data_IF_484786266575
#
_entry.id   IF_484786266575
#
_cell.length_a   1.000
_cell.length_b   1.000
_cell.length_c   1.000
_cell.angle_alpha   90.00
_cell.angle_beta   90.00
_cell.angle_gamma   90.00
#
_symmetry.space_group_name_H-M   'P 1'
#
loop_
_entity.id
_entity.type
_entity.pdbx_description
1 polymer ?
#
# COMPACT_ATOMS: atom_id res chain seq x y z
N UNK A 1 -13.61 -17.24 -17.26
CA UNK A 1 -13.93 -16.23 -18.92
C UNK A 1 -13.35 -15.35 -18.97
N UNK A 2 -12.86 -15.06 -20.46
CA UNK A 2 -12.26 -13.86 -21.03
C UNK A 2 -12.80 -13.31 -21.14
N UNK A 3 -11.78 -12.00 -21.24
CA UNK A 3 -12.16 -10.63 -21.75
C UNK A 3 -13.53 -10.50 -22.75
N UNK A 4 -14.29 -9.75 -23.04
CA UNK A 4 -15.10 -9.77 -24.54
C UNK A 4 -15.00 -8.41 -24.66
N UNK A 5 -15.04 -8.29 -26.19
CA UNK A 5 -14.48 -6.63 -26.97
C UNK A 5 -15.62 -6.10 -27.14
N UNK A 6 -17.23 -6.47 -26.72
CA UNK A 6 -18.63 -5.77 -26.55
C UNK A 6 -19.00 -5.69 -25.32
N UNK A 7 -18.39 -6.55 -24.09
CA UNK A 7 -18.87 -6.54 -22.89
C UNK A 7 -18.04 -6.19 -21.87
N UNK A 8 -18.24 -5.26 -21.16
CA UNK A 8 -17.12 -4.20 -20.33
C UNK A 8 -18.23 -4.90 -18.69
N UNK A 9 -17.77 -6.32 -17.87
CA UNK A 9 -17.29 -6.74 -16.84
C UNK A 9 -16.44 -6.14 -15.40
N UNK A 10 -17.30 -5.83 -14.41
CA UNK A 10 -16.82 -4.64 -13.64
C UNK A 10 -17.54 -5.43 -12.11
N UNK A 11 -16.30 -4.85 -11.23
CA UNK A 11 -17.21 -5.40 -9.70
C UNK A 11 -17.32 -4.47 -8.99
N UNK A 12 -18.42 -4.34 -8.71
CA UNK A 12 -18.89 -3.42 -7.89
C UNK A 12 -19.17 -3.45 -6.32
N UNK A 13 -19.05 -2.25 -5.60
CA UNK A 13 -19.13 -2.46 -3.72
C UNK A 13 -21.12 -2.91 -3.76
N UNK A 14 -21.12 -4.16 -3.19
CA UNK A 14 -22.87 -4.45 -3.34
C UNK A 14 -23.25 -3.98 -1.96
N UNK A 15 -22.65 -4.08 -1.05
CA UNK A 15 -22.76 -3.42 0.34
C UNK A 15 -21.54 -3.45 1.31
N UNK A 16 -21.72 -2.86 2.10
CA UNK A 16 -20.21 -2.18 3.07
C UNK A 16 -20.34 -3.60 3.85
N UNK A 17 -18.63 -3.75 3.98
CA UNK A 17 -18.35 -4.95 5.35
C UNK A 17 -18.58 -4.98 6.45
N UNK A 18 -18.73 -5.96 7.32
CA UNK A 18 -18.69 -5.49 8.29
C UNK A 18 -17.86 -6.41 8.97
N UNK A 19 -16.32 -6.12 9.32
CA UNK A 19 -15.09 -6.85 9.39
C UNK A 19 -14.62 -6.77 8.32
N UNK A 20 -14.50 -8.60 7.87
CA UNK A 20 -13.74 -8.59 6.73
C UNK A 20 -14.51 -8.79 5.51
N UNK A 21 -14.55 -8.57 4.62
CA UNK A 21 -15.21 -8.82 3.33
C UNK A 21 -15.26 -9.97 2.82
N UNK A 22 -16.68 -10.12 2.91
CA UNK A 22 -17.45 -11.90 2.30
C UNK A 22 -17.40 -11.31 0.98
N UNK A 23 -17.61 -12.48 0.45
CA UNK A 23 -18.32 -12.51 -1.39
C UNK A 23 -19.42 -11.36 -1.37
N UNK A 24 -20.75 -11.46 -0.65
CA UNK A 24 -21.71 -11.15 -0.92
C UNK A 24 -21.71 -9.12 -1.02
N UNK A 25 -20.69 -8.82 -0.20
CA UNK A 25 -20.05 -7.49 -0.33
C UNK A 25 -20.29 -6.95 -2.03
N UNK A 26 -19.67 -7.98 -2.56
CA UNK A 26 -19.30 -7.77 -4.00
C UNK A 26 -20.67 -8.46 -4.91
N UNK A 27 -20.93 -7.33 -6.21
CA UNK A 27 -21.36 -8.10 -7.58
C UNK A 27 -20.91 -7.95 -8.68
N UNK A 28 -20.70 -8.54 -9.69
CA UNK A 28 -20.35 -8.62 -10.76
C UNK A 28 -21.74 -8.67 -11.51
N UNK A 29 -21.33 -7.19 -12.09
CA UNK A 29 -22.52 -6.44 -13.13
C UNK A 29 -21.39 -6.32 -14.90
N UNK A 30 -22.54 -6.55 -15.65
CA UNK A 30 -22.09 -6.68 -17.02
C UNK A 30 -22.59 -5.55 -17.97
N UNK A 31 -22.15 -4.52 -18.67
CA UNK A 31 -22.67 -3.61 -19.31
C UNK A 31 -22.04 -3.84 -20.97
N UNK A 32 -22.65 -3.38 -21.38
CA UNK A 32 -21.82 -2.96 -23.21
C UNK A 32 -20.40 -2.29 -22.80
N UNK A 33 -19.87 -2.15 -23.77
CA UNK A 33 -18.48 -1.27 -23.86
C UNK A 33 -19.01 0.22 -24.48
N UNK A 34 -18.10 1.07 -23.80
CA UNK A 34 -18.82 2.46 -24.16
C UNK A 34 -17.56 3.28 -25.41
N UNK A 35 -17.72 3.79 -25.94
CA UNK A 35 -17.67 4.57 -26.97
C UNK A 35 -16.95 5.77 -26.27
N UNK A 36 -15.54 6.23 -26.64
CA UNK A 36 -14.83 7.10 -26.18
C UNK A 36 -15.30 8.21 -26.59
N UNK A 37 -16.08 9.78 -25.47
CA UNK A 37 -16.56 10.82 -26.49
C UNK A 37 -15.20 11.58 -26.86
N UNK A 38 -15.37 13.07 -27.47
CA UNK A 38 -13.99 14.14 -27.62
C UNK A 38 -13.39 14.28 -26.42
N UNK A 39 -12.22 13.76 -26.59
CA UNK A 39 -10.72 14.25 -25.34
C UNK A 39 -10.94 12.91 -24.56
N UNK A 40 -11.79 11.96 -25.10
CA UNK A 40 -11.79 10.48 -24.38
C UNK A 40 -10.75 9.56 -24.97
N UNK A 41 -10.45 8.64 -23.88
CA UNK A 41 -9.76 7.35 -24.38
C UNK A 41 -10.56 5.97 -23.75
N UNK A 42 -10.77 5.06 -24.42
CA UNK A 42 -11.48 3.63 -23.61
C UNK A 42 -10.20 2.79 -23.59
N UNK A 43 -10.12 2.70 -22.87
CA UNK A 43 -8.87 1.84 -21.98
C UNK A 43 -9.39 0.38 -21.46
N UNK A 44 -9.06 -1.01 -22.14
CA UNK A 44 -9.09 -2.35 -21.57
C UNK A 44 -7.58 -2.80 -20.55
N UNK A 45 -8.06 -2.66 -18.91
CA UNK A 45 -7.07 -3.46 -18.03
C UNK A 45 -6.49 -4.62 -18.34
N UNK A 46 -5.45 -4.80 -18.26
CA UNK A 46 -4.71 -6.01 -18.54
C UNK A 46 -4.22 -6.84 -17.04
N UNK A 47 -3.64 -5.36 -16.32
CA UNK A 47 -3.68 -5.52 -14.71
C UNK A 47 -3.98 -4.68 -13.80
N UNK A 48 -4.47 -5.09 -12.76
CA UNK A 48 -5.15 -4.79 -11.46
C UNK A 48 -4.35 -4.74 -10.34
N UNK A 49 -3.93 -3.77 -9.19
CA UNK A 49 -3.34 -3.93 -8.17
C UNK A 49 -4.44 -4.12 -7.17
N UNK A 50 -4.29 -4.50 -6.22
CA UNK A 50 -5.38 -5.54 -4.88
C UNK A 50 -4.51 -4.88 -3.81
N UNK A 51 -4.90 -3.81 -3.21
CA UNK A 51 -4.03 -2.81 -2.12
C UNK A 51 -4.68 -2.50 -0.85
N UNK A 52 -4.27 -3.06 0.21
CA UNK A 52 -5.16 -3.20 1.48
C UNK A 52 -6.07 -1.66 1.89
N UNK A 53 -5.39 -0.89 1.30
CA UNK A 53 -6.04 0.56 1.31
C UNK A 53 -7.75 0.25 1.07
N UNK A 54 -7.61 -0.24 0.21
CA UNK A 54 -8.95 -0.62 -0.43
C UNK A 54 -10.33 -0.81 0.29
N UNK A 55 -9.99 -1.57 1.43
CA UNK A 55 -10.70 -2.20 2.53
C UNK A 55 -11.11 -0.76 3.58
N UNK A 56 -10.65 0.32 3.54
CA UNK A 56 -10.60 1.74 4.05
C UNK A 56 -12.01 2.28 3.34
N UNK A 57 -11.21 1.85 1.99
CA UNK A 57 -12.77 2.66 0.92
C UNK A 57 -13.80 2.09 1.07
N UNK A 58 -14.02 0.95 1.36
CA UNK A 58 -15.42 0.18 1.71
C UNK A 58 -16.29 0.51 2.72
N UNK A 59 -15.27 1.20 3.22
CA UNK A 59 -15.88 1.38 4.65
C UNK A 59 -16.25 3.17 4.86
N UNK A 60 -18.07 3.39 5.53
CA UNK A 60 -18.25 4.76 5.18
C UNK A 60 -17.82 5.91 6.36
N UNK A 61 -16.76 5.29 6.62
CA UNK A 61 -16.14 5.79 8.34
C UNK A 61 -15.58 7.34 7.50
N UNK A 62 -15.14 8.49 8.44
CA UNK A 62 -13.90 9.54 7.64
C UNK A 62 -12.77 9.31 7.30
N UNK A 63 -12.19 9.20 6.32
CA UNK A 63 -10.64 8.79 5.75
C UNK A 63 -10.33 10.11 4.87
N UNK A 64 -8.97 9.91 4.76
CA UNK A 64 -8.38 10.65 4.15
C UNK A 64 -8.99 11.17 2.23
N UNK A 65 -9.64 9.48 2.04
CA UNK A 65 -10.37 9.76 0.37
C UNK A 65 -11.62 9.22 0.82
N UNK A 66 -12.64 9.74 -0.30
CA UNK A 66 -13.89 9.26 -0.22
C UNK A 66 -14.05 7.78 -0.55
N UNK A 67 -14.66 7.52 0.34
CA UNK A 67 -15.46 5.86 0.07
C UNK A 67 -15.95 5.73 -1.01
N UNK A 68 -15.83 4.21 -1.48
CA UNK A 68 -16.93 3.86 -2.70
C UNK A 68 -18.06 4.15 -2.54
N UNK A 69 -19.24 4.44 -3.37
CA UNK A 69 -20.32 4.10 -3.41
C UNK A 69 -20.92 2.80 -3.61
N UNK A 70 -22.06 2.34 -2.63
CA UNK A 70 -22.50 1.58 -2.95
C UNK A 70 -23.33 1.31 -4.91
N UNK A 71 -22.65 0.21 -5.29
CA UNK A 71 -23.25 -0.22 -6.42
C UNK A 71 -21.99 0.51 -7.29
N UNK A 72 -20.90 1.10 -6.84
CA UNK A 72 -20.10 1.73 -7.76
C UNK A 72 -18.79 0.93 -8.16
N UNK A 73 -18.02 0.88 -8.95
CA UNK A 73 -17.02 -0.47 -9.21
C UNK A 73 -15.76 0.41 -7.89
N UNK A 74 -15.42 -1.06 -7.79
CA UNK A 74 -14.05 -1.23 -6.63
C UNK A 74 -13.37 -0.42 -7.41
N UNK A 75 -12.68 0.21 -6.16
CA UNK A 75 -11.59 1.09 -6.96
C UNK A 75 -9.95 0.28 -7.12
N UNK A 76 -9.17 0.84 -7.90
CA UNK A 76 -7.78 -0.01 -7.92
C UNK A 76 -6.75 0.51 -9.07
N UNK A 77 -5.52 0.86 -8.72
CA UNK A 77 -4.96 1.08 -10.05
C UNK A 77 -4.47 -0.08 -11.06
N UNK A 78 -4.85 0.32 -12.08
CA UNK A 78 -4.51 -0.85 -13.56
C UNK A 78 -3.40 -0.10 -14.75
N UNK A 79 -3.00 -1.37 -14.96
CA UNK A 79 -2.53 -0.91 -16.02
C UNK A 79 -2.98 -1.38 -17.19
N UNK A 80 -3.60 -0.73 -18.09
CA UNK A 80 -4.16 -1.20 -19.29
C UNK A 80 -3.71 -0.54 -20.73
N UNK A 81 -4.26 -1.27 -21.40
CA UNK A 81 -4.39 -0.70 -23.03
C UNK A 81 -5.30 -0.01 -23.43
N UNK A 82 -4.53 1.37 -24.17
CA UNK A 82 -5.67 2.30 -25.23
C UNK A 82 -6.38 1.39 -26.07
N UNK A 83 -7.54 1.40 -26.49
CA UNK A 83 -8.06 0.30 -27.53
C UNK A 83 -9.10 0.97 -28.45
N UNK A 84 -9.23 2.50 -28.23
CA UNK A 84 -9.85 3.82 -29.25
C UNK A 84 -9.29 4.54 -28.40
N UNK A 85 -9.15 5.86 -29.25
CA UNK A 85 -8.92 7.78 -28.74
C UNK A 85 -9.29 8.08 -29.37
N UNK A 86 -10.00 8.85 -28.64
CA UNK A 86 -10.35 10.78 -29.02
C UNK A 86 -9.76 11.72 -28.61
N UNK A 87 -8.62 11.04 -27.88
CA UNK A 87 -7.39 12.06 -26.86
C UNK A 87 -6.45 12.36 -27.70
N UNK A 88 -6.04 13.97 -28.72
CA UNK A 88 -5.14 14.03 -29.30
C UNK A 88 -3.23 13.86 -28.61
N UNK A 89 -3.54 13.04 -27.58
CA UNK A 89 -2.34 12.81 -26.93
C UNK A 89 -2.23 11.77 -26.97
N UNK A 90 -2.97 10.49 -26.92
CA UNK A 90 -3.10 9.11 -26.96
C UNK A 90 -3.71 8.10 -28.30
N UNK A 91 -3.24 7.07 -28.74
CA UNK A 91 -3.45 6.42 -29.73
C UNK A 91 -3.92 4.78 -29.38
N UNK A 92 -4.92 4.39 -30.05
CA UNK A 92 -4.69 2.65 -30.00
C UNK A 92 -3.00 1.85 -29.75
N UNK A 93 -3.01 1.02 -28.84
CA UNK A 93 -2.26 0.61 -28.96
C UNK A 93 -0.96 1.31 -27.67
N UNK A 94 -1.78 2.30 -26.57
CA UNK A 94 -0.23 2.67 -26.17
C UNK A 94 -0.54 1.50 -24.58
N UNK A 95 0.39 2.03 -23.46
CA UNK A 95 0.18 1.45 -22.46
C UNK A 95 0.31 2.39 -21.69
N UNK A 96 -0.67 2.72 -21.03
CA UNK A 96 -0.75 3.35 -20.14
C UNK A 96 -1.41 2.45 -18.21
N UNK A 97 -0.70 3.76 -17.45
CA UNK A 97 -1.07 3.65 -16.02
C UNK A 97 -2.30 4.37 -15.61
N UNK A 98 -3.23 3.77 -15.03
CA UNK A 98 -4.22 4.68 -14.37
C UNK A 98 -4.97 4.15 -13.14
N UNK A 99 -6.41 4.60 -13.00
CA UNK A 99 -6.94 3.88 -12.02
C UNK A 99 -8.75 3.25 -11.83
N UNK A 100 -8.90 2.95 -13.49
CA UNK A 100 -9.78 2.49 -14.18
C UNK A 100 -10.64 1.70 -13.17
N UNK A 101 -10.14 1.21 -12.11
CA UNK A 101 -10.56 0.03 -10.99
C UNK A 101 -11.01 -1.24 -11.39
N UNK A 102 -11.73 -2.19 -10.97
CA UNK A 102 -11.86 -3.53 -10.83
C UNK A 102 -13.27 -3.72 -12.32
N UNK A 103 -12.80 -3.38 -13.67
CA UNK A 103 -13.74 -3.47 -14.40
C UNK A 103 -12.33 -4.37 -15.82
N UNK A 104 -13.12 -4.78 -17.20
CA UNK A 104 -12.37 -4.74 -17.98
C UNK A 104 -12.66 -3.55 -18.68
N UNK A 105 -12.29 -2.58 -18.86
CA UNK A 105 -13.08 -1.81 -19.60
C UNK A 105 -13.44 0.21 -19.31
N UNK A 106 -12.76 0.90 -19.46
CA UNK A 106 -12.91 2.40 -18.72
C UNK A 106 -12.73 3.41 -19.24
N UNK A 107 -13.52 4.71 -19.42
CA UNK A 107 -13.26 5.75 -20.31
C UNK A 107 -12.54 6.71 -19.08
N UNK A 108 -11.44 7.58 -20.00
CA UNK A 108 -10.79 8.42 -19.07
C UNK A 108 -10.60 9.99 -19.99
N UNK A 109 -10.70 10.79 -19.08
CA UNK A 109 -10.31 11.60 -19.77
C UNK A 109 -8.79 11.95 -20.28
N UNK A 110 -7.62 10.93 -19.44
CA UNK A 110 -6.47 11.37 -19.72
C UNK A 110 -5.65 11.76 -18.99
N UNK A 111 -6.22 12.78 -18.08
CA UNK A 111 -5.81 13.39 -17.40
C UNK A 111 -4.85 12.55 -15.93
N UNK A 112 -5.85 11.76 -15.80
CA UNK A 112 -5.08 11.00 -14.88
C UNK A 112 -3.88 9.79 -15.16
N UNK A 113 -3.84 9.57 -16.08
CA UNK A 113 -3.20 8.65 -17.15
C UNK A 113 -1.87 8.82 -17.29
N UNK A 114 -0.65 8.10 -16.59
CA UNK A 114 1.09 8.17 -17.31
C UNK A 114 1.40 7.08 -18.65
N UNK A 115 1.66 7.69 -19.45
CA UNK A 115 2.07 6.47 -20.47
C UNK A 115 3.40 5.95 -20.31
N UNK A 116 3.52 4.63 -20.39
CA UNK A 116 4.64 3.65 -20.01
C UNK A 116 5.68 3.32 -21.06
N UNK A 117 5.79 4.26 -21.95
CA UNK A 117 5.53 3.66 -23.20
C UNK A 117 5.14 2.87 -24.66
N UNK A 118 6.04 2.42 -25.48
CA UNK A 118 5.54 1.82 -26.53
C UNK A 118 6.01 0.40 -26.45
N UNK A 119 6.76 -0.09 -25.55
CA UNK A 119 7.41 -1.47 -25.60
C UNK A 119 7.92 -2.06 -23.98
N UNK A 120 6.71 -1.49 -22.66
CA UNK A 120 7.62 -1.97 -21.62
C UNK A 120 7.82 -3.34 -21.53
N UNK A 121 8.70 -3.52 -21.15
CA UNK A 121 9.21 -5.09 -20.80
C UNK A 121 8.32 -5.79 -19.73
N UNK A 122 8.46 -4.99 -18.57
CA UNK A 122 7.59 -5.49 -17.48
C UNK A 122 6.25 -4.51 -16.97
N UNK A 123 5.26 -4.17 -17.33
CA UNK A 123 4.26 -3.23 -17.92
C UNK A 123 3.70 -3.41 -16.15
N UNK A 124 3.37 -4.52 -16.05
CA UNK A 124 2.69 -4.83 -14.56
C UNK A 124 3.51 -4.34 -13.28
N UNK A 125 4.77 -4.01 -13.38
CA UNK A 125 6.15 -3.64 -12.08
C UNK A 125 5.11 -1.82 -11.69
N UNK A 126 4.99 -1.50 -12.69
CA UNK A 126 4.03 -0.05 -12.52
C UNK A 126 2.97 -0.06 -11.57
N UNK A 127 2.48 -1.18 -11.23
CA UNK A 127 1.42 -1.52 -9.96
C UNK A 127 1.89 -1.42 -8.59
N UNK A 128 3.54 -2.07 -8.97
CA UNK A 128 4.51 -2.40 -7.69
C UNK A 128 5.92 -1.62 -7.47
N UNK A 129 6.54 -1.71 -7.89
CA UNK A 129 7.93 -1.04 -7.08
C UNK A 129 8.25 0.22 -8.06
N UNK A 130 7.78 0.48 -9.43
CA UNK A 130 7.25 1.54 -10.45
C UNK A 130 6.41 2.41 -9.92
N UNK A 131 5.39 1.96 -9.26
CA UNK A 131 4.52 2.42 -8.93
C UNK A 131 4.16 3.06 -7.71
N UNK A 132 2.64 3.07 -7.38
CA UNK A 132 2.38 3.58 -5.86
C UNK A 132 3.44 3.00 -4.84
N UNK A 133 3.32 1.55 -4.73
CA UNK A 133 3.89 0.94 -3.78
C UNK A 133 5.42 1.31 -3.31
N UNK A 134 6.21 1.28 -4.65
CA UNK A 134 7.38 1.38 -4.41
C UNK A 134 7.74 2.97 -4.09
N UNK A 135 6.82 3.96 -5.05
CA UNK A 135 7.12 5.55 -4.78
C UNK A 135 6.82 5.70 -3.13
N UNK A 136 5.68 4.85 -2.23
CA UNK A 136 5.11 5.04 -1.06
C UNK A 136 6.66 4.27 0.18
N UNK A 137 7.50 3.67 -0.19
CA UNK A 137 8.55 3.22 0.19
C UNK A 137 9.32 3.97 0.36
N UNK A 138 9.87 4.51 -0.73
CA UNK A 138 10.48 5.81 -1.28
C UNK A 138 10.41 6.88 -0.31
N UNK A 139 9.42 7.54 -0.53
CA UNK A 139 8.76 9.12 0.08
C UNK A 139 8.81 8.79 1.57
N UNK A 140 7.95 7.26 2.43
CA UNK A 140 8.00 7.25 3.53
C UNK A 140 9.64 7.77 4.12
N UNK A 141 10.02 6.28 3.90
CA UNK A 141 11.35 6.19 4.39
C UNK A 141 12.46 7.49 3.60
N UNK A 142 12.36 8.20 2.36
CA UNK A 142 13.87 9.18 2.29
C UNK A 142 13.42 10.47 2.89
N UNK A 143 12.12 11.02 3.04
CA UNK A 143 11.67 12.34 3.28
C UNK A 143 11.38 11.82 5.13
N UNK A 144 10.46 11.34 5.41
CA UNK A 144 10.14 11.15 6.85
C UNK A 144 11.38 10.39 7.73
N UNK A 145 11.76 9.23 7.24
CA UNK A 145 12.36 8.15 7.58
C UNK A 145 14.13 8.73 8.21
N UNK A 146 14.66 9.36 6.93
CA UNK A 146 15.48 10.14 6.80
C UNK A 146 16.73 9.29 7.09
N UNK A 147 16.54 7.65 6.71
CA UNK A 147 17.70 6.97 7.12
C UNK A 147 19.18 6.92 7.02
N UNK A 148 20.11 7.34 8.47
CA UNK A 148 21.73 7.21 8.10
C UNK A 148 22.45 5.62 8.17
N UNK A 149 23.41 5.92 8.24
CA UNK A 149 24.41 4.60 7.82
C UNK A 149 24.22 3.92 9.28
N UNK A 150 24.31 2.87 9.57
CA UNK A 150 24.58 2.12 10.99
C UNK A 150 23.17 2.07 12.00
N UNK A 151 22.66 3.32 11.58
CA UNK A 151 20.97 3.10 12.03
C UNK A 151 20.09 1.69 12.42
N UNK A 152 19.35 1.14 12.77
CA UNK A 152 18.34 0.63 12.73
C UNK A 152 16.89 0.82 12.39
N UNK A 153 16.95 0.27 10.98
CA UNK A 153 15.61 0.67 10.44
C UNK A 153 14.55 -1.23 11.02
N UNK A 154 13.47 -0.88 11.77
CA UNK A 154 12.35 -1.98 11.69
C UNK A 154 11.34 -2.12 10.76
N UNK A 155 10.61 -2.67 10.09
CA UNK A 155 9.74 -2.54 9.23
C UNK A 155 8.36 -3.69 9.34
N UNK A 156 7.95 -2.97 9.48
CA UNK A 156 6.59 -4.23 9.15
C UNK A 156 5.64 -4.77 7.93
N UNK A 157 5.26 -5.47 8.00
CA UNK A 157 4.70 -6.40 6.85
C UNK A 157 5.78 -6.07 5.46
N UNK A 158 7.06 -6.71 6.31
CA UNK A 158 8.63 -6.92 5.55
C UNK A 158 8.45 -7.63 4.16
N UNK A 159 7.58 -8.59 3.97
CA UNK A 159 7.40 -9.20 2.54
C UNK A 159 6.14 -9.07 1.73
N UNK A 160 5.65 -7.61 2.02
CA UNK A 160 4.74 -6.64 1.55
C UNK A 160 5.05 -5.62 0.53
N UNK A 161 4.45 -5.35 -1.08
CA UNK A 161 4.90 -4.23 -1.83
C UNK A 161 5.86 -3.41 -1.29
N UNK A 162 5.56 -2.69 -0.42
CA UNK A 162 5.83 -1.46 0.49
C UNK A 162 6.84 -1.97 0.95
N UNK A 163 7.14 -3.11 2.40
CA UNK A 163 7.86 -3.20 3.13
C UNK A 163 9.23 -4.57 2.47
N UNK A 164 8.63 -4.82 1.21
CA UNK A 164 10.08 -5.04 0.89
C UNK A 164 11.18 -4.40 0.07
N UNK A 165 10.23 -3.16 -0.66
CA UNK A 165 10.90 -2.02 -1.04
C UNK A 165 11.64 -1.29 -0.08
N UNK A 166 10.62 -0.87 1.43
CA UNK A 166 11.51 -0.05 2.02
C UNK A 166 12.85 -1.22 2.41
N UNK A 167 12.60 -2.27 3.20
CA UNK A 167 14.00 -3.05 3.45
C UNK A 167 15.29 -3.04 2.39
N UNK A 168 14.95 -2.65 1.23
CA UNK A 168 15.97 -2.87 0.58
C UNK A 168 16.64 -1.62 0.43
N UNK A 169 15.41 -0.41 0.07
CA UNK A 169 16.55 0.90 0.23
C UNK A 169 17.11 1.34 1.62
N UNK A 170 16.51 0.83 2.80
CA UNK A 170 17.30 1.07 3.83
C UNK A 170 18.73 0.07 3.77
N UNK A 171 18.56 -1.06 3.02
CA UNK A 171 19.77 -2.07 2.98
C UNK A 171 20.83 -0.66 2.19
N UNK A 172 20.41 -0.31 1.17
CA UNK A 172 21.51 0.45 0.50
C UNK A 172 21.87 2.02 1.10
N UNK A 173 21.57 2.33 2.28
CA UNK A 173 21.47 3.55 3.10
C UNK A 173 22.33 3.43 3.93
N UNK A 174 22.54 1.75 4.00
CA UNK A 174 23.80 1.41 5.01
C UNK A 174 22.75 1.14 6.42
N UNK A 175 21.84 0.90 6.71
CA UNK A 175 21.19 0.98 7.66
C UNK A 175 21.09 -0.78 8.05
N UNK A 176 21.34 -1.73 9.06
CA UNK A 176 20.70 -2.42 9.92
C UNK A 176 18.99 -2.92 9.53
N UNK A 177 18.33 -3.76 8.54
CA UNK A 177 17.35 -3.95 8.53
C UNK A 177 16.65 -5.14 8.86
N UNK A 178 15.54 -4.47 9.92
CA UNK A 178 15.04 -6.08 10.93
C UNK A 178 13.72 -5.78 10.60
N UNK A 179 13.36 -7.08 9.67
CA UNK A 179 11.51 -6.92 9.14
C UNK A 179 10.88 -7.63 10.21
N UNK A 180 9.70 -7.64 10.03
CA UNK A 180 8.28 -8.01 10.37
C UNK A 180 7.61 -8.84 9.77
N UNK A 181 7.29 -10.63 9.54
CA UNK A 181 6.55 -11.13 9.01
C UNK A 181 5.94 -12.09 9.48
N UNK A 182 4.85 -12.74 8.89
CA UNK A 182 3.88 -13.59 9.05
C UNK A 182 4.23 -14.97 8.64
N UNK A 183 4.80 -15.86 9.56
CA UNK A 183 5.22 -17.21 9.23
C UNK A 183 6.42 -17.38 8.83
N UNK A 184 7.33 -18.35 8.61
CA UNK A 184 8.85 -18.48 8.80
C UNK A 184 8.99 -18.49 6.92
N UNK A 185 8.25 -19.03 5.97
CA UNK A 185 8.46 -19.06 4.99
C UNK A 185 9.11 -17.56 4.07
N UNK A 186 8.22 -16.50 4.83
CA UNK A 186 8.12 -15.00 4.89
C UNK A 186 9.38 -14.27 5.10
N UNK A 187 9.59 -14.82 6.42
CA UNK A 187 10.78 -14.43 7.18
C UNK A 187 12.39 -14.61 6.22
N UNK A 188 12.33 -16.11 6.10
CA UNK A 188 13.07 -16.56 5.23
C UNK A 188 13.63 -15.82 3.78
N UNK A 189 12.56 -15.65 3.00
CA UNK A 189 12.64 -15.00 2.30
C UNK A 189 12.99 -13.20 1.68
N UNK A 190 12.66 -12.84 2.98
CA UNK A 190 12.99 -11.47 3.30
C UNK A 190 14.77 -11.26 3.74
N UNK A 191 15.43 -12.62 4.79
CA UNK A 191 16.67 -12.14 4.27
C UNK A 191 17.43 -13.12 3.45
N UNK A 192 16.98 -14.22 2.76
CA UNK A 192 17.51 -14.70 1.49
C UNK A 192 17.50 -13.86 0.32
N UNK A 193 16.60 -13.46 0.10
CA UNK A 193 16.08 -12.72 -1.16
C UNK A 193 15.92 -11.23 -0.89
N UNK A 194 15.10 -10.80 -0.25
CA UNK A 194 15.39 -9.03 -0.29
C UNK A 194 16.54 -9.08 0.71
N UNK A 195 17.70 -9.50 1.49
CA UNK A 195 19.07 -9.04 2.44
C UNK A 195 18.45 -7.99 3.26
N UNK A 196 17.41 -8.40 3.90
CA UNK A 196 17.24 -8.11 5.41
C UNK A 196 18.34 -9.07 6.37
N UNK A 197 19.00 -8.13 7.16
CA UNK A 197 19.58 -8.47 8.32
C UNK A 197 18.96 -9.87 9.26
N UNK A 198 17.55 -9.33 9.33
CA UNK A 198 17.11 -10.76 10.14
C UNK A 198 15.52 -10.70 10.15
N UNK A 199 14.69 -11.09 10.24
CA UNK A 199 13.28 -11.14 10.12
C UNK A 199 12.66 -11.83 10.66
N UNK A 200 11.58 -11.32 11.90
CA UNK A 200 11.08 -12.38 12.72
C UNK A 200 9.48 -12.44 12.53
N UNK A 201 8.85 -13.53 12.65
CA UNK A 201 7.50 -14.20 12.79
C UNK A 201 7.10 -13.99 13.87
N UNK A 202 5.87 -12.36 13.34
CA UNK A 202 4.68 -12.23 14.59
C UNK A 202 3.63 -13.28 15.41
N UNK A 203 3.81 -14.24 14.75
CA UNK A 203 2.69 -14.96 15.04
C UNK A 203 3.43 -15.78 16.08
N UNK A 204 5.05 -15.29 16.47
CA UNK A 204 5.48 -16.56 17.87
C UNK A 204 4.99 -15.94 19.04
N UNK A 205 5.18 -16.77 20.34
CA UNK A 205 4.63 -16.34 21.40
C UNK A 205 5.56 -15.38 21.74
N UNK A 206 6.89 -15.29 21.85
CA UNK A 206 8.03 -14.69 22.02
C UNK A 206 8.72 -13.76 20.90
N UNK A 207 7.58 -13.31 20.35
CA UNK A 207 7.65 -12.32 19.28
C UNK A 207 8.36 -10.71 20.08
N UNK A 208 8.13 -10.73 20.86
CA UNK A 208 8.77 -9.47 22.00
C UNK A 208 10.53 -9.48 21.92
N UNK A 209 10.18 -10.49 22.58
CA UNK A 209 11.84 -11.13 23.43
C UNK A 209 13.00 -11.18 22.24
N UNK A 210 12.34 -11.51 21.21
CA UNK A 210 12.79 -11.69 19.54
C UNK A 210 13.31 -10.61 19.14
N UNK A 211 12.54 -9.50 19.06
CA UNK A 211 12.04 -7.74 18.47
C UNK A 211 13.82 -7.17 19.60
N UNK A 212 13.88 -7.63 20.45
CA UNK A 212 14.61 -7.15 21.52
C UNK A 212 16.18 -7.39 21.33
N UNK A 213 16.34 -8.99 21.39
CA UNK A 213 17.72 -9.56 20.60
C UNK A 213 17.81 -8.94 18.96
N UNK A 214 17.14 -8.74 18.65
CA UNK A 214 16.98 -8.55 16.99
C UNK A 214 17.73 -6.99 17.26
N UNK A 215 17.24 -6.00 18.33
CA UNK A 215 17.83 -4.51 18.01
C UNK A 215 18.40 -4.40 19.11
N UNK A 216 19.79 -4.90 19.25
CA UNK A 216 20.60 -4.46 20.63
C UNK A 216 21.08 -3.40 20.68
N UNK A 217 21.19 -2.39 19.68
CA UNK A 217 21.12 -0.56 19.56
C UNK A 217 19.39 0.41 20.03
N UNK A 218 18.48 -0.03 20.22
CA UNK A 218 17.03 -0.04 19.95
C UNK A 218 16.89 0.16 18.49
N UNK A 219 15.71 1.25 18.13
CA UNK A 219 15.29 1.54 17.05
C UNK A 219 15.11 2.75 16.57
N UNK A 220 15.66 3.16 15.32
CA UNK A 220 16.12 4.43 15.35
C UNK A 220 14.86 4.88 13.60
N UNK A 221 14.75 3.95 12.92
CA UNK A 221 13.36 3.87 12.42
C UNK A 221 12.12 2.64 12.34
N UNK A 222 11.25 2.87 12.31
CA UNK A 222 10.03 1.96 12.31
C UNK A 222 9.20 2.59 11.34
N UNK A 223 9.04 1.50 10.28
CA UNK A 223 8.27 2.37 8.78
C UNK A 223 7.09 1.32 9.32
N UNK A 224 5.78 1.91 9.66
CA UNK A 224 4.67 1.36 10.18
C UNK A 224 3.53 0.73 9.02
N UNK A 225 3.12 0.06 9.08
CA UNK A 225 2.25 -0.74 8.31
C UNK A 225 1.25 -1.48 8.88
N UNK A 226 1.15 -1.64 9.85
CA UNK A 226 0.28 -2.61 10.43
C UNK A 226 -0.39 -2.08 11.60
N UNK A 227 0.51 -1.84 12.25
CA UNK A 227 0.02 -1.49 14.01
C UNK A 227 -0.44 -2.61 15.09
N UNK A 228 -1.04 -2.17 15.55
CA UNK A 228 -1.61 -3.37 16.77
C UNK A 228 -0.11 -4.23 17.36
N UNK A 229 -0.56 -5.29 17.71
CA UNK A 229 0.68 -6.10 18.89
C UNK A 229 2.03 -5.90 18.51
N UNK A 230 2.17 -5.22 17.22
CA UNK A 230 3.35 -5.23 16.19
C UNK A 230 3.91 -4.03 16.92
N UNK A 231 3.42 -2.94 16.70
CA UNK A 231 3.34 -1.99 17.11
C UNK A 231 4.10 -1.44 18.74
N UNK A 232 3.23 -2.38 19.35
CA UNK A 232 3.60 -2.59 21.16
C UNK A 232 4.81 -2.98 21.67
N UNK A 233 5.46 -3.90 20.50
CA UNK A 233 6.42 -4.83 20.11
C UNK A 233 7.69 -3.47 20.18
N UNK A 234 7.30 -2.65 19.68
CA UNK A 234 8.41 -2.17 18.72
C UNK A 234 8.42 -0.51 19.84
N UNK A 235 7.60 0.19 20.24
CA UNK A 235 7.65 1.35 20.78
C UNK A 235 8.41 1.30 21.99
N UNK A 236 8.66 0.44 23.40
CA UNK A 236 9.42 0.33 24.25
C UNK A 236 10.88 0.85 24.12
N UNK A 237 11.27 -0.27 22.15
CA UNK A 237 12.27 -0.05 21.81
C UNK A 237 13.07 1.16 20.99
N UNK A 238 12.24 2.06 21.02
CA UNK A 238 12.37 3.10 20.01
C UNK A 238 13.47 3.99 20.96
N UNK A 239 14.78 4.38 19.97
CA UNK A 239 15.49 5.39 20.24
C UNK A 239 15.37 7.06 20.69
N UNK A 240 16.30 7.67 21.24
CA UNK A 240 15.46 9.36 20.99
C UNK A 240 15.46 9.74 19.90
N UNK A 241 15.08 10.33 19.57
CA UNK A 241 14.73 10.81 18.07
C UNK A 241 14.14 9.72 16.94
N UNK A 242 13.87 8.74 17.12
CA UNK A 242 13.46 7.79 16.21
C UNK A 242 12.13 8.45 15.33
N UNK A 243 11.97 7.72 14.11
CA UNK A 243 11.55 8.70 13.00
C UNK A 243 10.49 7.40 12.51
N UNK A 244 9.41 7.77 12.78
CA UNK A 244 8.04 6.71 12.26
C UNK A 244 7.47 7.30 11.30
N UNK A 245 7.62 6.68 10.13
CA UNK A 245 6.84 7.39 9.30
C UNK A 245 5.54 6.01 8.67
N UNK A 246 4.72 6.25 8.97
CA UNK A 246 2.83 6.00 9.09
C UNK A 246 2.57 5.71 7.69
N UNK A 247 2.80 4.66 7.18
CA UNK A 247 2.42 4.48 5.97
C UNK A 247 0.28 3.42 5.86
N UNK A 248 0.14 2.73 6.94
CA UNK A 248 -0.70 1.81 7.41
C UNK A 248 -0.94 1.27 8.41
N UNK A 249 -2.18 0.68 8.74
CA UNK A 249 -2.16 0.33 9.93
C UNK A 249 -3.42 -1.11 10.13
N UNK A 250 -2.75 -1.89 8.97
CA UNK A 250 -3.43 -3.24 8.52
C UNK A 250 -4.28 -4.25 9.62
N UNK A 251 -3.40 -4.11 10.59
CA UNK A 251 -4.42 -5.02 11.47
C UNK A 251 -5.62 -4.24 12.05
N UNK A 252 -5.97 -3.30 11.68
CA UNK A 252 -7.22 -2.78 12.45
C UNK A 252 -7.97 -2.54 11.29
N UNK A 253 -7.89 -2.74 9.85
CA UNK A 253 -9.02 -2.51 8.85
C UNK A 253 -10.33 -2.95 9.00
N UNK A 254 -10.09 -4.70 9.61
CA UNK A 254 -11.16 -5.49 9.80
C UNK A 254 -11.77 -5.41 11.53
N UNK A 255 -11.17 -4.22 12.10
CA UNK A 255 -12.07 -4.85 13.29
C UNK A 255 -12.79 -3.83 13.45
N UNK A 256 -14.35 -4.42 14.64
CA UNK A 256 -15.13 -3.82 14.27
C UNK A 256 -15.83 -2.96 15.21
N UNK A 257 -14.79 -3.37 16.47
CA UNK A 257 -14.57 -2.69 17.83
C UNK A 257 -13.39 -2.03 18.28
N UNK A 258 -13.11 -1.57 19.40
CA UNK A 258 -11.65 -0.98 19.91
C UNK A 258 -11.05 -2.62 20.48
N UNK A 259 -9.84 -2.86 20.80
CA UNK A 259 -8.83 -3.77 20.68
C UNK A 259 -9.06 -3.68 22.57
N UNK A 260 -9.43 -5.06 22.94
CA UNK A 260 -9.68 -5.08 24.44
C UNK A 260 -8.33 -4.20 25.25
N UNK A 261 -8.51 -3.72 26.26
CA UNK A 261 -7.33 -3.41 27.01
C UNK A 261 -7.14 -2.38 27.67
N UNK A 262 -6.24 -1.88 28.42
CA UNK A 262 -6.02 -0.83 28.93
C UNK A 262 -5.77 1.02 27.97
N UNK A 263 -6.30 1.85 28.08
CA UNK A 263 -5.72 2.58 27.43
C UNK A 263 -4.28 2.81 27.43
N UNK A 264 -3.56 3.13 26.10
CA UNK A 264 -2.44 3.28 25.70
C UNK A 264 -1.86 4.66 25.33
N UNK A 265 -2.90 5.42 25.47
CA UNK A 265 -2.42 7.20 24.73
C UNK A 265 -1.71 7.16 26.26
N UNK A 266 -1.85 7.35 27.35
CA UNK A 266 -0.94 7.98 28.25
C UNK A 266 0.42 7.26 28.12
N UNK A 267 0.73 5.56 27.65
CA UNK A 267 2.47 5.21 27.76
C UNK A 267 2.76 5.95 26.08
N UNK A 268 2.02 6.27 25.19
CA UNK A 268 2.55 6.26 23.98
C UNK A 268 2.78 8.49 24.54
N UNK A 269 2.04 8.85 25.06
CA UNK A 269 2.68 10.65 25.97
C UNK A 269 3.85 10.95 26.15
N UNK A 270 4.23 9.08 27.72
CA UNK A 270 5.35 9.37 27.76
C UNK A 270 6.38 9.23 27.24
N UNK A 271 6.02 8.35 26.10
CA UNK A 271 7.38 7.58 25.23
C UNK A 271 7.71 9.31 24.50
N UNK A 272 6.57 9.95 24.25
CA UNK A 272 6.92 11.18 23.54
C UNK A 272 8.04 12.09 24.57
N UNK A 273 7.12 12.47 25.53
CA UNK A 273 7.98 13.29 26.61
C UNK A 273 9.30 12.52 26.88
N UNK A 274 9.48 11.69 27.14
CA UNK A 274 11.16 11.02 27.18
C UNK A 274 12.34 10.75 26.29
N UNK A 275 11.28 10.35 24.87
CA UNK A 275 12.30 10.13 23.47
C UNK A 275 12.64 11.20 22.61
N UNK A 276 11.55 12.04 22.60
CA UNK A 276 11.48 13.32 21.45
C UNK A 276 11.59 12.63 19.75
N UNK A 277 10.54 11.36 19.87
CA UNK A 277 10.61 10.63 17.97
C UNK A 277 8.95 11.68 17.52
N UNK A 278 9.64 11.56 16.13
CA UNK A 278 8.18 11.76 15.27
C UNK A 278 7.46 10.61 14.69
N UNK A 279 6.33 10.98 14.62
CA UNK A 279 5.22 9.98 13.82
C UNK A 279 4.83 11.10 12.63
N UNK A 280 4.70 10.82 11.74
CA UNK A 280 4.48 11.61 10.19
C UNK A 280 3.66 10.27 9.21
N UNK A 281 2.44 10.79 8.85
CA UNK A 281 2.12 10.35 7.88
C UNK A 281 2.72 10.40 6.40
N UNK A 282 2.68 9.18 5.85
CA UNK A 282 3.41 9.18 4.78
C UNK A 282 1.97 9.75 3.85
N UNK A 283 2.52 10.74 3.11
CA UNK A 283 1.64 11.21 1.91
C UNK A 283 2.32 11.78 1.01
N UNK A 284 1.96 11.82 -0.41
CA UNK A 284 2.59 12.36 -1.82
C UNK A 284 2.55 14.06 -1.92
N UNK A 285 3.80 14.66 -2.06
CA UNK A 285 3.85 16.56 -1.64
C UNK A 285 3.55 16.60 -3.50
N UNK A 286 3.56 15.55 -4.37
CA UNK A 286 3.84 15.92 -6.02
C UNK A 286 2.21 15.20 -5.83
N UNK A 287 1.22 16.00 -7.08
CA UNK A 287 0.18 15.54 -7.75
C UNK A 287 0.24 14.43 -8.82
N UNK A 288 0.91 13.53 -8.57
CA UNK A 288 1.35 12.48 -9.79
C UNK A 288 0.54 11.37 -9.27
N UNK A 289 0.56 11.10 -7.88
CA UNK A 289 -0.47 10.00 -7.27
C UNK A 289 -1.48 10.47 -5.57
N UNK A 290 -1.78 11.49 -5.65
CA UNK A 290 -3.25 12.29 -4.95
C UNK A 290 -4.25 11.91 -5.42
N UNK A 291 -5.30 11.69 -5.38
CA UNK A 291 -6.30 11.23 -5.79
C UNK A 291 -7.14 12.57 -5.65
N UNK A 292 -7.15 13.96 -5.84
CA UNK A 292 -7.25 15.04 -5.17
C UNK A 292 -6.63 15.68 -3.82
N UNK A 293 -6.42 16.73 -3.65
CA UNK A 293 -5.91 17.62 -3.03
C UNK A 293 -6.40 17.60 -1.69
#
# INVERSE_FOLDING_TARGET
>A
MGQQKQRNRRWVLASRPHGAPVPENFRLEEDDVATPGEGQVLLRTVYLSLDPYMRGRMSDEPSYSPPVDIGGVMVGGTVSRVVESNHPDYQPGDWVLGYSGWQDYDISSGDDLVKLGDHPQNPSWSLGVLGMPGFTAYMGLLDIGQPKEGETLVVAAATGPVGATVGQIGKLKGCRVVGVAGGAEKCRHAIEVLGFDVCLDHHADDFAEQLVKACPKGIDIYYENVGGKVFDAVLPLLNTSARIPVCGLVSSYNATELPPGPDRLPLLMATVLKKTYSLARVYYRSGLWSPHP
#
